data_IF_120517685319
#
_entry.id   IF_120517685319
#
_cell.length_a   1.000
_cell.length_b   1.000
_cell.length_c   1.000
_cell.angle_alpha   90.00
_cell.angle_beta   90.00
_cell.angle_gamma   90.00
#
_symmetry.space_group_name_H-M   'P 1'
#
loop_
_entity.id
_entity.type
_entity.pdbx_description
1 polymer ?
#
# COMPACT_ATOMS: atom_id res chain seq x y z
N UNK A 1 32.72 21.40 -10.69
CA UNK A 1 31.87 21.07 -10.98
C UNK A 1 30.66 21.71 -10.20
N UNK A 2 29.51 22.18 -11.26
CA UNK A 2 28.20 23.36 -10.05
C UNK A 2 27.47 22.76 -10.68
N UNK A 3 26.16 22.30 -9.71
CA UNK A 3 25.16 21.64 -10.17
C UNK A 3 24.27 22.42 -9.84
N UNK A 4 22.46 22.68 -10.91
CA UNK A 4 21.73 23.51 -10.46
C UNK A 4 20.51 22.12 -10.18
N UNK A 5 20.33 22.75 -8.74
CA UNK A 5 19.24 21.09 -8.40
C UNK A 5 17.85 22.03 -8.71
N UNK A 6 16.56 21.91 -9.06
CA UNK A 6 15.44 22.66 -9.25
C UNK A 6 14.99 22.13 -7.88
N UNK A 7 14.56 20.87 -7.58
CA UNK A 7 13.56 20.61 -6.72
C UNK A 7 14.32 20.25 -5.52
N UNK A 8 13.18 20.95 -4.39
CA UNK A 8 13.24 20.74 -2.94
C UNK A 8 14.03 19.85 -2.48
N UNK A 9 13.11 18.41 -2.78
CA UNK A 9 13.16 17.34 -2.12
C UNK A 9 14.69 16.74 -2.65
N UNK A 10 14.68 16.90 -3.73
CA UNK A 10 16.01 16.01 -4.48
C UNK A 10 17.09 16.79 -3.52
N UNK A 11 16.87 18.20 -2.93
CA UNK A 11 18.31 18.89 -2.53
C UNK A 11 18.36 18.15 -0.84
N UNK A 12 17.02 18.50 -0.24
CA UNK A 12 17.24 17.52 1.14
C UNK A 12 17.53 16.03 0.78
N UNK A 13 17.42 14.88 0.05
CA UNK A 13 17.84 14.18 -0.50
C UNK A 13 19.30 13.89 -0.26
N UNK A 14 19.95 14.88 -1.20
CA UNK A 14 21.25 14.62 -1.15
C UNK A 14 22.15 14.99 -0.16
N UNK A 15 21.67 16.73 0.37
CA UNK A 15 21.77 16.95 1.91
C UNK A 15 21.98 15.30 2.63
N UNK A 16 20.92 15.04 2.78
CA UNK A 16 20.68 13.63 3.43
C UNK A 16 21.91 12.40 3.19
N UNK A 17 22.09 12.14 1.79
CA UNK A 17 22.74 11.25 1.52
C UNK A 17 24.79 11.23 1.69
N UNK A 18 25.16 12.88 1.65
CA UNK A 18 26.31 13.22 1.68
C UNK A 18 26.71 13.75 2.52
N UNK A 19 25.70 13.63 4.03
CA UNK A 19 25.54 14.55 5.37
C UNK A 19 25.85 16.25 4.99
N UNK A 20 25.86 16.33 3.90
CA UNK A 20 25.80 17.93 4.05
C UNK A 20 24.56 18.88 4.30
N UNK A 21 24.72 20.48 4.84
CA UNK A 21 23.77 20.78 5.26
C UNK A 21 23.35 22.25 4.59
N UNK A 22 22.23 21.90 4.04
CA UNK A 22 21.43 23.15 3.37
C UNK A 22 21.82 24.76 3.56
N UNK A 23 22.70 24.93 2.87
CA UNK A 23 22.89 26.71 2.84
C UNK A 23 22.03 27.62 2.51
N UNK A 24 21.47 28.92 3.10
CA UNK A 24 20.98 29.35 2.46
C UNK A 24 21.57 30.98 2.21
N UNK A 25 22.44 30.86 2.51
CA UNK A 25 23.31 32.47 2.61
C UNK A 25 24.21 31.63 1.61
N UNK A 26 24.90 32.62 0.65
CA UNK A 26 25.93 32.56 -0.34
C UNK A 26 27.02 33.12 0.02
N UNK A 27 27.62 32.49 0.84
CA UNK A 27 28.60 32.51 1.18
C UNK A 27 29.88 31.54 1.51
N UNK A 28 31.28 31.25 2.21
CA UNK A 28 31.73 30.01 1.89
C UNK A 28 31.35 29.46 3.22
N UNK A 29 31.29 28.04 3.05
CA UNK A 29 30.80 27.31 3.99
C UNK A 29 31.76 26.95 4.62
N UNK A 30 31.53 26.42 6.05
CA UNK A 30 32.41 25.43 7.09
C UNK A 30 32.80 24.22 6.61
N UNK A 31 33.81 23.77 7.14
CA UNK A 31 34.07 22.39 6.85
C UNK A 31 33.19 21.32 7.23
N UNK A 32 32.32 21.94 8.89
CA UNK A 32 31.13 21.25 9.26
C UNK A 32 30.29 21.28 8.39
N UNK A 33 29.74 22.20 7.29
CA UNK A 33 28.19 22.41 6.51
C UNK A 33 28.72 21.62 5.44
N UNK A 34 30.04 21.26 4.76
CA UNK A 34 30.37 20.37 3.84
C UNK A 34 30.55 18.60 3.98
N UNK A 35 29.09 18.55 3.20
CA UNK A 35 29.24 16.60 3.13
C UNK A 35 30.39 16.12 1.88
N UNK A 36 30.37 14.78 2.38
CA UNK A 36 31.56 13.86 1.85
C UNK A 36 30.93 12.57 0.93
N UNK A 37 31.50 12.70 -0.59
CA UNK A 37 30.69 11.65 -1.52
C UNK A 37 31.90 11.52 -2.13
N UNK A 38 32.06 9.85 -2.12
CA UNK A 38 33.34 9.28 -2.46
C UNK A 38 33.44 9.53 -3.99
N UNK A 39 32.25 9.07 -4.97
CA UNK A 39 32.41 9.65 -6.53
C UNK A 39 31.22 10.33 -7.29
N UNK A 40 31.33 11.45 -8.10
CA UNK A 40 30.47 12.18 -8.53
C UNK A 40 30.79 12.07 -10.05
N UNK A 41 29.70 11.47 -10.68
CA UNK A 41 30.40 10.70 -12.15
C UNK A 41 28.90 11.98 -12.99
N UNK A 42 29.14 11.60 -13.94
CA UNK A 42 27.94 12.24 -15.26
C UNK A 42 27.90 11.21 -16.16
N UNK A 43 26.87 10.35 -16.57
CA UNK A 43 26.48 8.94 -16.52
C UNK A 43 25.70 9.62 -17.77
N UNK A 44 25.37 8.97 -18.79
CA UNK A 44 24.36 8.62 -19.75
C UNK A 44 23.62 7.58 -19.58
N UNK A 45 22.31 7.69 -19.31
CA UNK A 45 21.35 6.85 -19.18
C UNK A 45 19.97 6.85 -19.96
N UNK A 46 19.57 6.07 -20.76
CA UNK A 46 18.31 6.53 -21.95
C UNK A 46 18.69 7.71 -22.69
N UNK A 47 20.15 8.30 -22.93
CA UNK A 47 19.64 9.65 -23.91
C UNK A 47 19.93 10.45 -23.32
N UNK A 48 19.94 10.55 -21.98
CA UNK A 48 20.03 12.09 -20.94
C UNK A 48 21.56 11.79 -19.66
N UNK A 49 21.75 12.93 -19.55
CA UNK A 49 23.03 12.80 -18.87
C UNK A 49 22.38 12.76 -17.75
N UNK A 50 22.46 12.66 -16.75
CA UNK A 50 22.39 12.20 -15.25
C UNK A 50 23.78 12.51 -14.50
N UNK A 51 23.70 13.18 -13.26
CA UNK A 51 24.38 13.26 -12.01
C UNK A 51 24.57 11.93 -10.94
N UNK A 52 25.47 11.30 -11.20
CA UNK A 52 25.38 10.08 -10.10
C UNK A 52 26.20 10.69 -8.92
N UNK A 53 25.52 10.85 -7.74
CA UNK A 53 26.23 10.31 -6.77
C UNK A 53 26.31 9.16 -6.04
N UNK A 54 27.90 8.90 -5.91
CA UNK A 54 28.17 6.77 -5.29
C UNK A 54 28.87 7.52 -3.90
N UNK A 55 28.36 6.57 -3.12
CA UNK A 55 28.81 6.62 -1.77
C UNK A 55 28.85 4.83 -1.50
N UNK A 56 30.11 4.74 -1.63
CA UNK A 56 30.53 3.29 -1.47
C UNK A 56 30.77 2.82 0.26
N UNK A 57 30.44 3.30 1.37
CA UNK A 57 30.16 3.25 2.54
C UNK A 57 29.08 2.59 2.93
N UNK A 58 29.14 1.58 3.92
CA UNK A 58 27.93 0.79 4.83
C UNK A 58 26.99 1.81 5.26
N UNK A 59 26.92 2.79 5.66
CA UNK A 59 26.28 3.72 6.06
C UNK A 59 25.50 4.90 5.19
N UNK A 60 25.56 4.29 3.97
CA UNK A 60 24.30 5.00 2.68
C UNK A 60 22.78 4.58 3.11
N UNK A 61 22.40 5.99 3.50
CA UNK A 61 21.01 5.91 3.61
C UNK A 61 19.84 6.01 3.28
N UNK A 62 20.30 6.49 1.44
CA UNK A 62 19.42 6.75 0.53
C UNK A 62 20.34 6.09 -0.76
N UNK A 63 19.10 5.02 -1.10
CA UNK A 63 19.24 4.34 -2.67
C UNK A 63 18.63 5.04 -3.52
N UNK A 64 18.73 5.27 -5.31
CA UNK A 64 18.20 5.63 -6.12
C UNK A 64 17.83 4.76 -6.86
N UNK A 65 16.77 4.16 -7.06
CA UNK A 65 15.99 3.38 -8.32
C UNK A 65 15.95 4.24 -9.73
N UNK A 66 16.59 3.90 -10.53
CA UNK A 66 16.76 4.77 -12.03
C UNK A 66 15.23 3.48 -12.74
N UNK A 67 14.06 4.39 -12.49
CA UNK A 67 12.82 3.61 -13.61
C UNK A 67 13.17 3.93 -15.13
N UNK A 68 12.92 2.65 -16.31
CA UNK A 68 12.98 3.59 -17.30
C UNK A 68 11.83 2.44 -18.60
N UNK A 69 10.70 3.19 -18.81
CA UNK A 69 9.40 3.00 -19.68
C UNK A 69 9.53 3.59 -21.10
N UNK A 70 8.77 2.71 -22.01
CA UNK A 70 8.53 3.22 -23.35
C UNK A 70 7.13 4.33 -23.63
N UNK A 71 6.54 4.86 -22.27
CA UNK A 71 5.45 6.00 -21.86
C UNK A 71 5.46 6.55 -20.76
N UNK A 72 5.10 7.47 -20.41
CA UNK A 72 4.37 7.95 -18.85
C UNK A 72 3.95 7.35 -17.74
N UNK A 73 2.96 6.93 -18.57
CA UNK A 73 1.75 6.39 -18.15
C UNK A 73 2.49 4.64 -17.21
N UNK A 74 2.98 4.30 -17.78
CA UNK A 74 4.11 2.81 -17.68
C UNK A 74 4.74 3.18 -16.74
N UNK A 75 5.45 4.32 -16.89
CA UNK A 75 6.32 4.59 -15.65
C UNK A 75 5.82 5.16 -14.57
N UNK A 76 4.65 5.73 -14.33
CA UNK A 76 3.84 5.96 -13.32
C UNK A 76 3.41 5.05 -12.80
N UNK A 77 3.09 4.07 -13.26
CA UNK A 77 2.15 2.42 -12.80
C UNK A 77 3.72 1.25 -12.21
N UNK A 78 4.74 1.18 -12.61
CA UNK A 78 5.32 0.99 -12.15
C UNK A 78 6.42 1.60 -10.97
N UNK A 79 6.25 3.49 -10.80
CA UNK A 79 6.58 4.25 -9.59
C UNK A 79 5.87 3.48 -8.54
N UNK A 80 4.80 3.66 -8.39
CA UNK A 80 3.76 3.25 -7.46
C UNK A 80 3.67 1.39 -7.37
N UNK A 81 4.21 0.74 -8.08
CA UNK A 81 4.53 -0.72 -7.75
C UNK A 81 5.63 -1.00 -6.90
N UNK A 82 6.54 0.45 -7.15
CA UNK A 82 7.99 -0.27 -6.45
C UNK A 82 7.48 0.41 -5.03
N UNK A 83 6.91 1.55 -5.47
CA UNK A 83 6.95 1.98 -3.77
C UNK A 83 5.94 1.29 -2.94
N UNK A 84 4.60 0.75 -3.35
CA UNK A 84 4.51 -0.55 -2.81
C UNK A 84 5.50 -1.09 -2.05
N UNK A 85 6.12 -1.53 -2.87
CA UNK A 85 7.19 -2.96 -2.67
C UNK A 85 7.73 -2.53 -1.41
N UNK A 86 8.33 -1.55 -1.92
CA UNK A 86 9.36 -0.73 -0.44
C UNK A 86 8.36 -0.50 0.62
N UNK A 87 7.14 -0.15 0.66
CA UNK A 87 6.01 -0.44 1.88
C UNK A 87 6.29 -1.36 2.33
N UNK A 88 5.78 -2.14 1.66
CA UNK A 88 5.55 -3.73 2.12
C UNK A 88 6.98 -4.35 2.55
N UNK A 89 7.95 -4.22 2.21
CA UNK A 89 9.39 -4.91 2.67
C UNK A 89 9.52 -4.13 3.59
N UNK A 90 9.49 -2.80 4.33
CA UNK A 90 9.63 -2.13 5.14
C UNK A 90 8.64 -2.12 6.87
N UNK A 91 7.46 -2.84 5.93
CA UNK A 91 6.43 -3.51 7.31
C UNK A 91 6.88 -4.73 8.12
N UNK A 92 7.42 -5.27 6.71
CA UNK A 92 7.81 -6.82 6.78
C UNK A 92 9.11 -6.94 7.98
N UNK A 93 10.01 -5.56 8.21
CA UNK A 93 11.08 -4.84 8.70
C UNK A 93 10.38 -5.07 10.07
N UNK A 94 9.32 -4.88 10.37
CA UNK A 94 8.41 -4.43 11.50
C UNK A 94 7.80 -5.59 12.22
N UNK A 95 7.35 -6.23 11.82
CA UNK A 95 6.41 -7.49 12.02
C UNK A 95 6.86 -8.38 10.88
N UNK A 96 7.12 -9.62 11.06
CA UNK A 96 7.81 -10.75 10.28
C UNK A 96 6.41 -11.73 9.96
N UNK A 97 5.55 -11.20 9.97
CA UNK A 97 4.00 -12.50 10.30
C UNK A 97 3.17 -12.29 9.13
N UNK A 98 3.25 -12.95 8.19
CA UNK A 98 2.05 -13.19 7.19
C UNK A 98 0.95 -14.49 7.37
N UNK A 99 0.63 -14.02 6.14
CA UNK A 99 -1.40 -14.79 6.39
C UNK A 99 -1.54 -15.29 4.99
N UNK A 100 -2.12 -16.28 4.57
CA UNK A 100 -2.71 -16.97 3.64
C UNK A 100 -3.46 -15.97 2.64
N UNK A 101 -3.19 -15.11 1.40
CA UNK A 101 -3.62 -14.61 0.59
C UNK A 101 -4.73 -14.86 -0.15
N UNK A 102 -4.92 -14.30 -1.38
CA UNK A 102 -5.91 -14.25 -2.21
C UNK A 102 -7.46 -15.05 -1.92
N UNK A 103 -8.07 -14.04 -0.75
CA UNK A 103 -9.22 -14.28 0.09
C UNK A 103 -9.12 -15.18 0.97
N UNK A 104 -8.49 -15.78 1.11
CA UNK A 104 -8.55 -17.21 2.10
C UNK A 104 -8.63 -16.88 3.26
N UNK A 105 -7.68 -15.32 4.02
CA UNK A 105 -8.12 -15.05 5.35
C UNK A 105 -9.53 -14.81 5.38
N UNK A 106 -10.02 -14.32 4.60
CA UNK A 106 -11.23 -13.17 4.57
C UNK A 106 -12.63 -14.52 4.85
N UNK A 107 -12.26 -15.21 3.93
CA UNK A 107 -13.16 -16.66 4.10
C UNK A 107 -13.09 -17.42 5.70
N UNK A 108 -12.05 -17.78 6.39
CA UNK A 108 -12.09 -18.05 7.25
C UNK A 108 -12.03 -16.87 8.42
N UNK A 109 -11.71 -15.80 8.01
CA UNK A 109 -13.15 -14.74 9.22
C UNK A 109 -14.11 -14.72 9.18
N UNK A 110 -14.64 -14.63 8.23
CA UNK A 110 -15.95 -14.70 7.48
C UNK A 110 -16.87 -15.98 8.51
N UNK A 111 -16.11 -16.82 8.74
CA UNK A 111 -16.69 -18.42 9.20
C UNK A 111 -16.25 -18.20 10.66
N UNK A 112 -15.57 -17.83 10.96
CA UNK A 112 -15.60 -17.99 12.29
C UNK A 112 -16.22 -16.71 13.13
N UNK A 113 -16.24 -15.29 12.59
CA UNK A 113 -17.25 -14.55 12.87
C UNK A 113 -18.84 -14.70 12.78
N UNK A 114 -19.09 -15.59 12.02
CA UNK A 114 -20.52 -16.17 11.58
C UNK A 114 -20.82 -17.14 13.32
N UNK A 115 -19.78 -17.98 13.44
CA UNK A 115 -19.51 -19.18 14.59
C UNK A 115 -19.70 -18.28 15.67
N UNK A 116 -18.98 -17.38 16.15
CA UNK A 116 -19.07 -16.62 16.92
C UNK A 116 -20.34 -15.40 17.26
N UNK A 117 -21.09 -15.21 16.13
CA UNK A 117 -22.28 -14.66 15.90
C UNK A 117 -23.70 -15.51 16.16
N UNK A 118 -23.14 -17.11 16.40
CA UNK A 118 -23.94 -17.94 16.53
C UNK A 118 -24.29 -18.17 17.96
N UNK A 119 -23.02 -18.35 18.38
CA UNK A 119 -22.75 -17.98 20.01
C UNK A 119 -23.59 -17.38 20.77
N UNK A 120 -23.93 -15.71 20.46
CA UNK A 120 -24.07 -14.81 21.04
C UNK A 120 -25.56 -14.64 20.74
N UNK A 121 -26.15 -14.11 22.35
CA UNK A 121 -27.20 -14.04 21.79
C UNK A 121 -28.33 -12.98 21.82
N UNK A 122 -29.69 -12.30 21.39
CA UNK A 122 -29.70 -11.30 21.21
C UNK A 122 -29.98 -10.55 19.82
N UNK A 123 -29.92 -9.21 19.63
CA UNK A 123 -30.22 -8.69 18.37
C UNK A 123 -28.59 -8.80 17.73
N UNK A 124 -27.93 -8.41 18.68
CA UNK A 124 -26.18 -8.07 18.01
C UNK A 124 -25.95 -9.69 17.08
N UNK A 125 -26.44 -10.64 17.26
CA UNK A 125 -25.99 -11.79 16.54
C UNK A 125 -26.17 -11.69 15.06
N UNK A 126 -27.13 -10.45 14.71
CA UNK A 126 -27.82 -10.32 13.12
C UNK A 126 -26.62 -9.11 12.84
N UNK A 127 -26.11 -8.48 13.75
CA UNK A 127 -24.99 -7.58 13.31
C UNK A 127 -23.83 -8.17 13.05
N UNK A 128 -23.14 -9.15 13.83
CA UNK A 128 -21.98 -9.91 13.38
C UNK A 128 -22.08 -10.79 12.39
N UNK A 129 -23.03 -11.12 12.30
CA UNK A 129 -23.52 -12.32 10.66
C UNK A 129 -23.33 -11.48 9.63
N UNK A 130 -23.46 -10.33 10.08
CA UNK A 130 -23.91 -9.16 8.24
C UNK A 130 -22.63 -8.52 8.44
N UNK A 131 -21.78 -8.81 9.28
CA UNK A 131 -20.30 -7.95 9.45
C UNK A 131 -19.26 -9.61 8.50
N UNK A 132 -19.66 -10.25 9.04
CA UNK A 132 -19.08 -11.61 8.53
C UNK A 132 -19.05 -11.73 7.02
N UNK A 133 -20.65 -11.54 6.30
CA UNK A 133 -21.15 -11.38 5.49
C UNK A 133 -20.38 -10.11 4.60
N UNK A 134 -20.12 -8.95 5.27
CA UNK A 134 -19.38 -8.37 4.29
C UNK A 134 -17.55 -8.51 4.10
N UNK A 135 -17.39 -9.52 4.93
CA UNK A 135 -15.75 -9.43 4.55
C UNK A 135 -15.96 -10.32 3.20
N UNK A 136 -16.62 -11.21 2.66
CA UNK A 136 -16.78 -12.15 1.71
C UNK A 136 -16.89 -10.98 0.28
N UNK A 137 -16.70 -9.77 0.64
CA UNK A 137 -16.87 -8.50 -0.75
C UNK A 137 -15.64 -8.82 -1.46
N UNK A 138 -14.20 -9.35 -0.51
CA UNK A 138 -12.96 -9.15 -1.60
C UNK A 138 -12.61 -10.55 -2.11
N UNK A 139 -13.21 -11.55 -1.68
CA UNK A 139 -13.17 -12.78 -2.66
C UNK A 139 -14.17 -12.72 -4.06
N UNK A 140 -15.46 -12.30 -3.71
CA UNK A 140 -16.11 -12.64 -4.29
C UNK A 140 -15.69 -11.18 -5.60
N UNK A 141 -15.33 -9.80 -5.71
CA UNK A 141 -14.92 -8.87 -6.59
C UNK A 141 -13.36 -9.83 -7.02
N UNK A 142 -12.57 -10.05 -6.56
CA UNK A 142 -11.54 -11.09 -6.74
C UNK A 142 -11.98 -11.90 -8.12
N UNK A 143 -12.68 -12.84 -7.38
CA UNK A 143 -13.68 -13.63 -8.65
C UNK A 143 -13.98 -12.88 -9.76
N UNK A 144 -15.05 -11.87 -9.44
CA UNK A 144 -15.96 -11.14 -10.47
C UNK A 144 -14.43 -10.47 -11.13
N UNK A 145 -13.49 -9.79 -11.07
CA UNK A 145 -12.16 -9.51 -11.81
C UNK A 145 -11.72 -10.99 -13.01
N UNK A 146 -11.83 -11.78 -12.00
CA UNK A 146 -11.04 -12.63 -12.73
C UNK A 146 -11.75 -13.66 -13.73
N UNK A 147 -13.25 -13.00 -13.94
CA UNK A 147 -14.33 -13.52 -15.27
C UNK A 147 -15.14 -14.62 -14.51
N UNK A 148 -14.66 -15.30 -13.44
CA UNK A 148 -15.08 -16.66 -12.18
C UNK A 148 -16.72 -16.03 -12.07
N UNK A 149 -17.51 -17.11 -11.74
CA UNK A 149 -18.69 -16.90 -11.16
C UNK A 149 -18.45 -16.96 -9.60
N UNK A 150 -18.55 -15.61 -9.10
CA UNK A 150 -18.45 -15.52 -7.66
C UNK A 150 -18.92 -16.68 -6.62
N UNK A 151 -20.35 -17.03 -7.14
CA UNK A 151 -21.06 -17.96 -6.13
C UNK A 151 -20.64 -18.96 -6.22
N UNK A 152 -20.33 -19.39 -7.48
CA UNK A 152 -19.85 -21.16 -7.29
C UNK A 152 -18.55 -20.79 -6.33
N UNK A 153 -17.48 -19.94 -6.97
CA UNK A 153 -16.20 -19.59 -6.12
C UNK A 153 -16.04 -19.44 -4.95
N UNK A 154 -17.01 -18.91 -4.24
CA UNK A 154 -17.44 -18.93 -2.45
C UNK A 154 -18.02 -19.69 -2.10
N UNK A 155 -18.82 -20.49 -2.70
CA UNK A 155 -19.18 -21.87 -2.18
C UNK A 155 -18.14 -22.91 -1.90
N UNK A 156 -17.70 -22.99 -2.78
CA UNK A 156 -16.25 -23.59 -3.04
C UNK A 156 -15.38 -23.46 -1.91
N UNK A 157 -14.83 -22.30 -1.74
CA UNK A 157 -13.78 -22.04 -0.99
C UNK A 157 -14.53 -22.18 0.42
N UNK A 158 -15.76 -21.89 0.97
CA UNK A 158 -16.91 -22.36 1.90
C UNK A 158 -16.41 -23.86 2.53
N UNK A 159 -16.78 -24.83 1.19
CA UNK A 159 -16.48 -26.01 1.77
C UNK A 159 -15.46 -26.64 1.45
N UNK A 160 -14.02 -26.01 1.01
CA UNK A 160 -12.75 -26.22 1.23
C UNK A 160 -11.85 -26.20 2.86
N UNK A 161 -12.46 -24.69 3.19
CA UNK A 161 -12.04 -24.12 4.86
C UNK A 161 -12.62 -24.92 6.03
N UNK A 162 -14.10 -25.36 5.45
CA UNK A 162 -15.31 -26.17 6.20
C UNK A 162 -14.59 -27.76 6.26
N UNK A 163 -13.79 -28.13 4.80
CA UNK A 163 -13.22 -29.20 5.72
C UNK A 163 -11.57 -29.25 6.02
N UNK A 164 -11.05 -28.05 6.60
CA UNK A 164 -10.10 -28.01 7.48
C UNK A 164 -8.51 -27.40 6.91
N UNK A 165 -9.12 -26.85 5.53
CA UNK A 165 -8.08 -26.08 4.66
C UNK A 165 -8.22 -24.53 4.55
N UNK A 166 -7.74 -23.75 5.50
CA UNK A 166 -7.55 -22.45 5.44
C UNK A 166 -6.71 -21.72 4.82
N UNK A 167 -5.97 -21.89 4.09
CA UNK A 167 -5.59 -21.50 2.75
C UNK A 167 -6.04 -21.51 1.33
N UNK A 168 -6.95 -22.03 1.55
CA UNK A 168 -7.58 -22.38 -0.07
C UNK A 168 -7.97 -21.35 -0.44
N UNK A 169 -7.87 -20.39 -1.83
CA UNK A 169 -8.15 -18.97 -2.49
C UNK A 169 -8.84 -18.95 -3.64
N UNK A 170 -9.12 -17.83 -4.03
CA UNK A 170 -9.09 -17.94 -5.56
C UNK A 170 -8.31 -17.90 -6.68
N UNK A 171 -8.60 -18.60 -7.29
CA UNK A 171 -7.45 -18.45 -8.39
C UNK A 171 -7.59 -17.28 -9.76
N UNK A 172 -7.05 -16.81 -9.59
CA UNK A 172 -6.93 -15.77 -11.13
C UNK A 172 -6.42 -16.62 -12.09
N UNK A 173 -5.27 -17.61 -12.42
CA UNK A 173 -4.93 -17.81 -13.58
C UNK A 173 -5.75 -19.03 -14.32
N UNK A 174 -6.35 -19.98 -13.21
CA UNK A 174 -7.20 -21.27 -13.64
C UNK A 174 -8.35 -21.33 -13.40
N UNK A 175 -9.43 -22.04 -14.15
CA UNK A 175 -10.48 -21.75 -13.65
C UNK A 175 -11.34 -22.37 -12.50
N UNK A 176 -10.83 -22.38 -11.63
CA UNK A 176 -11.02 -23.51 -10.27
C UNK A 176 -10.41 -22.57 -9.36
N UNK A 177 -10.89 -23.48 -8.03
CA UNK A 177 -10.11 -22.77 -6.61
C UNK A 177 -9.02 -23.00 -6.46
N UNK A 178 -8.43 -22.25 -5.53
CA UNK A 178 -6.44 -22.53 -5.43
C UNK A 178 -7.51 -23.36 -4.41
N UNK A 179 -6.52 -25.15 -4.23
CA UNK A 179 -6.20 -25.95 -3.15
C UNK A 179 -4.97 -25.33 -2.07
N UNK A 180 -4.31 -24.31 -2.60
CA UNK A 180 -3.57 -23.70 -1.41
C UNK A 180 -2.65 -22.75 -1.78
N UNK A 181 -3.30 -21.24 -0.93
CA UNK A 181 -2.74 -20.27 -1.57
C UNK A 181 -1.36 -19.84 -1.03
N UNK A 182 -0.70 -20.89 0.31
CA UNK A 182 0.30 -20.53 1.02
C UNK A 182 1.27 -21.44 -0.27
N UNK A 183 0.91 -22.29 -1.25
CA UNK A 183 1.54 -23.31 -2.11
C UNK A 183 2.11 -22.75 -3.12
N UNK A 184 1.06 -21.96 -3.26
CA UNK A 184 1.41 -21.17 -4.89
C UNK A 184 2.59 -19.35 -4.09
N UNK A 185 2.90 -19.64 -3.09
CA UNK A 185 3.48 -18.00 -2.55
C UNK A 185 2.73 -16.86 -2.69
N UNK A 186 1.61 -16.89 -2.25
CA UNK A 186 0.53 -15.67 -2.24
C UNK A 186 0.67 -15.29 -0.61
N UNK A 187 1.17 -14.61 -0.36
CA UNK A 187 1.37 -14.28 0.98
C UNK A 187 1.09 -12.68 1.75
N UNK A 188 0.21 -12.62 2.64
CA UNK A 188 -0.41 -11.39 2.65
C UNK A 188 0.20 -11.21 3.76
N UNK A 189 0.50 -9.68 4.54
CA UNK A 189 1.50 -9.24 5.46
C UNK A 189 -0.03 -9.01 6.82
N UNK A 190 0.33 -9.26 7.82
CA UNK A 190 -0.57 -9.54 8.77
C UNK A 190 -1.07 -7.85 9.23
N UNK A 191 -0.41 -7.56 9.37
CA UNK A 191 -0.27 -5.92 9.92
C UNK A 191 -1.42 -5.46 9.06
N UNK A 192 -1.03 -5.24 7.81
CA UNK A 192 -1.52 -4.52 6.60
C UNK A 192 -3.22 -4.87 6.52
N UNK A 193 -3.48 -6.20 6.39
CA UNK A 193 -5.17 -7.08 6.63
C UNK A 193 -5.35 -6.17 8.07
N UNK A 194 -5.28 -6.59 9.02
CA UNK A 194 -5.30 -6.22 10.62
C UNK A 194 -5.94 -4.73 10.37
N UNK A 195 -5.03 -3.82 9.54
CA UNK A 195 -5.32 -2.34 9.85
C UNK A 195 -6.24 -1.61 9.04
N UNK A 196 -6.06 -2.69 7.58
CA UNK A 196 -7.36 -2.22 6.74
C UNK A 196 -8.81 -2.95 7.18
N UNK A 197 -9.39 -3.89 7.92
CA UNK A 197 -10.25 -4.30 8.22
C UNK A 197 -10.40 -3.63 9.56
N UNK A 198 -9.85 -3.04 9.98
CA UNK A 198 -9.55 -1.73 11.42
C UNK A 198 -9.76 -0.35 11.13
N UNK A 199 -9.41 -0.50 9.85
CA UNK A 199 -9.70 1.01 9.66
C UNK A 199 -11.14 1.37 8.77
N UNK A 200 -11.35 -0.08 8.02
CA UNK A 200 -12.85 -0.32 7.36
C UNK A 200 -14.13 -0.26 8.46
N UNK A 201 -13.71 -0.50 9.52
CA UNK A 201 -14.50 -0.54 10.53
C UNK A 201 -15.33 0.49 11.46
N UNK A 202 -14.06 1.29 11.29
CA UNK A 202 -13.94 2.82 12.13
C UNK A 202 -14.68 3.76 10.73
N UNK A 203 -13.97 3.70 9.88
CA UNK A 203 -14.82 4.57 8.35
C UNK A 203 -16.28 4.05 8.61
N UNK A 204 -16.36 2.67 8.47
CA UNK A 204 -17.96 2.33 8.38
C UNK A 204 -18.81 3.09 9.66
N UNK A 205 -18.23 2.73 10.96
CA UNK A 205 -19.02 3.21 11.99
C UNK A 205 -19.34 5.09 12.24
N UNK A 206 -18.58 5.62 11.91
CA UNK A 206 -17.90 7.07 11.62
C UNK A 206 -18.78 7.50 10.87
N UNK A 207 -19.31 6.85 9.76
CA UNK A 207 -20.41 6.92 8.37
C UNK A 207 -21.51 6.81 8.75
N UNK A 208 -21.78 5.57 9.66
CA UNK A 208 -23.37 5.24 10.37
C UNK A 208 -24.07 5.86 11.21
N UNK A 209 -22.61 6.47 12.38
CA UNK A 209 -23.34 7.52 13.34
C UNK A 209 -24.10 8.93 13.03
N UNK A 210 -23.86 9.30 11.86
CA UNK A 210 -24.31 10.96 10.91
C UNK A 210 -25.48 10.30 10.84
N UNK A 211 -26.79 11.14 11.70
CA UNK A 211 -27.83 11.29 11.09
C UNK A 211 -28.14 12.05 10.63
N UNK A 212 -27.50 13.51 10.38
CA UNK A 212 -27.60 14.56 9.60
C UNK A 212 -27.15 15.08 9.29
N UNK A 213 -26.72 15.51 7.81
CA UNK A 213 -25.77 16.80 7.12
C UNK A 213 -26.62 17.59 7.40
N UNK A 214 -26.24 19.07 7.85
CA UNK A 214 -26.51 20.59 7.41
C UNK A 214 -25.28 21.05 6.81
N UNK A 215 -25.39 21.40 5.64
CA UNK A 215 -24.67 21.91 4.88
C UNK A 215 -24.71 23.77 5.08
N UNK A 216 -23.89 24.30 5.60
CA UNK A 216 -23.50 25.93 5.95
C UNK A 216 -23.55 25.92 4.51
N UNK A 217 -23.76 27.07 4.17
CA UNK A 217 -23.55 28.47 2.80
C UNK A 217 -22.22 28.73 2.72
N UNK A 218 -21.54 28.62 1.79
CA UNK A 218 -20.07 29.24 1.51
C UNK A 218 -20.17 30.64 2.19
N UNK A 219 -20.01 30.90 2.96
CA UNK A 219 -19.89 32.89 3.21
C UNK A 219 -19.69 33.00 1.71
N UNK A 220 -20.80 34.00 1.62
CA UNK A 220 -20.37 34.53 0.31
C UNK A 220 -19.61 36.05 0.74
N UNK A 221 -18.03 35.86 0.72
CA UNK A 221 -17.46 37.04 0.73
C UNK A 221 -17.44 38.08 -0.38
N UNK A 222 -17.32 39.20 0.13
CA UNK A 222 -17.39 40.00 -0.85
C UNK A 222 -16.67 40.16 -2.06
N UNK A 223 -17.43 40.12 -3.27
CA UNK A 223 -17.36 40.06 -4.86
C UNK A 223 -15.59 40.96 -5.09
N UNK A 224 -14.77 40.67 -5.42
CA UNK A 224 -13.52 41.04 -5.63
C UNK A 224 -13.97 41.87 -6.11
N UNK A 225 -13.25 43.15 -5.79
CA UNK A 225 -13.56 44.91 -6.37
C UNK A 225 -12.81 44.58 -7.40
N UNK A 226 -13.58 44.83 -8.57
CA UNK A 226 -13.14 45.00 -9.99
C UNK A 226 -12.34 44.27 -10.90
N UNK A 227 -12.72 44.07 -11.98
CA UNK A 227 -12.26 43.73 -13.10
C UNK A 227 -12.10 45.44 -13.33
#
# INVERSE_FOLDING_TARGET
MAIKITSKWELRRLCRAVNANALVRLGAPTPDEMGFCDSVSVKEIGGRKVTVFQQDQEDAKIATIVLRASTDNVLNDIERAIDDGVNCVKAVCRDGRFVAGAGATEIELSRQIKSFGEATPGLDQYAIKKFGDAIEVVPRILAENSGQMATEVISSMYAAHAAGNESAGVDVDETHVISDALSKGIWDHLETKMSAIRLGADAAITVLRVDQIIMAKAAGGPKPRGM
#
